data_IF_451904236120
#
_entry.id   IF_451904236120
#
_cell.length_a   1.000
_cell.length_b   1.000
_cell.length_c   1.000
_cell.angle_alpha   90.00
_cell.angle_beta   90.00
_cell.angle_gamma   90.00
#
_symmetry.space_group_name_H-M   'P 1'
#
loop_
_entity.id
_entity.type
_entity.pdbx_description
1 polymer ?
#
# COMPACT_ATOMS: atom_id res chain seq x y z
N UNK A 1 -2.43 17.63 26.57
CA UNK A 1 -2.20 15.93 27.08
C UNK A 1 -2.74 15.57 24.83
N UNK A 2 -1.97 15.18 24.61
CA UNK A 2 -2.27 14.25 22.76
C UNK A 2 -2.55 13.00 23.48
N UNK A 3 -3.39 12.21 23.24
CA UNK A 3 -3.35 11.27 23.56
C UNK A 3 -2.74 10.10 22.29
N UNK A 4 -1.92 9.47 22.85
CA UNK A 4 -0.89 8.63 22.26
C UNK A 4 -1.52 7.16 21.77
N UNK A 5 -2.61 6.89 21.91
CA UNK A 5 -3.00 5.72 21.82
C UNK A 5 -4.05 5.23 20.43
N UNK A 6 -4.01 6.28 19.38
CA UNK A 6 -5.27 6.95 17.99
C UNK A 6 -3.95 6.25 17.40
N UNK A 7 -3.37 6.84 17.26
CA UNK A 7 -2.04 6.50 15.98
C UNK A 7 -1.48 5.13 15.71
N UNK A 8 -1.25 4.83 17.10
CA UNK A 8 -0.70 3.07 16.26
C UNK A 8 -1.85 1.83 15.57
N UNK A 9 -3.03 2.11 16.62
CA UNK A 9 -3.56 1.26 15.94
C UNK A 9 -4.00 1.37 14.37
N UNK A 10 -4.57 3.07 14.01
CA UNK A 10 -4.62 3.36 12.64
C UNK A 10 -3.90 3.18 11.59
N UNK A 11 -2.15 3.17 12.12
CA UNK A 11 -1.03 2.90 11.38
C UNK A 11 -0.71 1.20 11.53
N UNK A 12 -1.62 0.78 12.16
CA UNK A 12 -1.23 -0.72 12.23
C UNK A 12 -2.32 -1.16 10.76
N UNK A 13 -3.29 -0.81 10.93
CA UNK A 13 -4.65 -0.94 9.84
C UNK A 13 -4.17 -0.72 8.81
N UNK A 14 -3.55 0.41 8.40
CA UNK A 14 -2.39 0.86 7.23
C UNK A 14 -1.61 0.05 6.89
N UNK A 15 -0.66 -0.39 7.99
CA UNK A 15 0.58 -1.25 7.48
C UNK A 15 0.18 -2.87 6.66
N UNK A 16 -1.31 -3.38 7.46
CA UNK A 16 -1.95 -4.68 7.15
C UNK A 16 -2.63 -4.44 5.84
N UNK A 17 -3.22 -3.34 5.47
CA UNK A 17 -3.99 -2.99 3.98
C UNK A 17 -2.39 -2.84 3.50
N UNK A 18 -1.58 -2.05 3.39
CA UNK A 18 -0.53 -2.09 2.55
C UNK A 18 0.27 -3.51 2.12
N UNK A 19 0.26 -4.30 3.08
CA UNK A 19 0.90 -5.26 2.92
C UNK A 19 0.01 -6.75 2.06
N UNK A 20 -1.52 -6.13 2.16
CA UNK A 20 -2.08 -6.91 0.95
C UNK A 20 -2.16 -6.35 -1.00
N UNK A 21 -2.05 -5.02 -0.27
CA UNK A 21 -2.07 -4.23 -1.87
C UNK A 21 -0.62 -4.65 -2.01
N UNK A 22 0.82 -5.01 -1.32
CA UNK A 22 1.84 -5.38 -2.14
C UNK A 22 1.53 -6.89 -2.61
N UNK A 23 1.21 -7.65 -1.85
CA UNK A 23 0.50 -9.22 -2.44
C UNK A 23 -0.43 -9.11 -4.25
N UNK A 24 -1.25 -8.22 -4.04
CA UNK A 24 -2.54 -8.14 -4.97
C UNK A 24 -1.18 -7.35 -6.17
N UNK A 25 -0.68 -6.45 -6.03
CA UNK A 25 -0.06 -5.84 -6.79
C UNK A 25 1.09 -7.13 -7.70
N UNK A 26 1.43 -7.96 -6.94
CA UNK A 26 2.10 -8.94 -7.85
C UNK A 26 1.53 -10.11 -8.17
N UNK A 27 0.46 -10.59 -7.47
CA UNK A 27 -0.61 -11.53 -7.79
C UNK A 27 -1.83 -11.37 -9.16
N UNK A 28 -1.63 -9.82 -9.62
CA UNK A 28 -2.92 -9.15 -9.99
C UNK A 28 -2.36 -8.39 -11.23
N UNK A 29 -3.34 -7.98 -12.03
CA UNK A 29 -2.98 -7.18 -13.33
C UNK A 29 -3.67 -5.80 -13.08
N UNK A 30 -4.36 -5.70 -11.80
CA UNK A 30 -5.66 -4.78 -11.38
C UNK A 30 -4.36 -3.33 -11.73
N UNK A 31 -4.93 -2.42 -11.53
CA UNK A 31 -4.41 -0.67 -11.42
C UNK A 31 -4.25 -0.66 -10.45
N UNK A 32 -3.00 0.14 -9.89
CA UNK A 32 -2.52 0.36 -8.93
C UNK A 32 -4.07 1.47 -7.69
N UNK A 33 -4.28 2.17 -8.73
CA UNK A 33 -5.84 2.86 -7.91
C UNK A 33 -7.08 1.64 -7.99
N UNK A 34 -7.27 0.62 -8.62
CA UNK A 34 -8.03 -0.10 -8.30
C UNK A 34 -7.44 -0.89 -6.37
N UNK A 35 -6.35 -1.32 -6.77
CA UNK A 35 -5.96 -1.91 -5.42
C UNK A 35 -5.61 -1.04 -4.15
N UNK A 36 -5.41 -0.12 -4.57
CA UNK A 36 -5.57 1.19 -3.00
C UNK A 36 -7.35 0.89 -2.93
N UNK A 37 -7.99 1.37 -3.77
CA UNK A 37 -9.56 0.90 -3.36
C UNK A 37 -9.75 -0.24 -2.65
N UNK A 38 -9.15 -1.09 -2.80
CA UNK A 38 -9.94 -2.35 -2.65
C UNK A 38 -9.32 -3.07 -1.32
N UNK A 39 -7.82 -2.32 -1.21
CA UNK A 39 -7.32 -2.42 0.77
C UNK A 39 -8.23 -1.41 1.01
N UNK A 40 -8.90 -0.32 1.28
CA UNK A 40 -9.78 0.45 2.14
C UNK A 40 -9.16 1.55 2.06
N UNK A 41 -8.31 2.05 0.81
CA UNK A 41 -7.88 3.69 0.93
C UNK A 41 -8.91 4.41 0.04
N UNK A 42 -8.75 5.67 0.46
CA UNK A 42 -9.75 6.10 0.34
C UNK A 42 -9.18 7.58 -1.33
N UNK A 43 -7.57 7.25 -1.14
CA UNK A 43 -6.83 8.20 -1.95
C UNK A 43 -5.95 7.39 -2.60
N UNK A 44 -5.45 7.37 -3.45
CA UNK A 44 -4.26 6.73 -3.75
C UNK A 44 -3.11 7.56 -3.69
N UNK A 45 -3.54 8.45 -3.77
CA UNK A 45 -2.33 9.54 -3.64
C UNK A 45 -1.54 9.45 -1.64
N UNK A 46 -2.20 9.34 -0.74
CA UNK A 46 -2.13 8.96 0.61
C UNK A 46 -1.32 7.50 0.88
N UNK A 47 -2.13 6.51 -0.05
CA UNK A 47 -1.47 5.11 -0.45
C UNK A 47 -0.43 5.38 -0.73
N UNK A 48 -0.08 5.79 -2.12
CA UNK A 48 1.02 5.61 -2.76
C UNK A 48 2.42 6.11 -2.08
N UNK A 49 2.21 7.43 -0.92
CA UNK A 49 3.00 7.88 -0.02
C UNK A 49 3.78 7.01 0.97
N UNK A 50 2.06 6.51 1.63
CA UNK A 50 2.50 5.07 2.75
C UNK A 50 3.27 4.00 2.35
N UNK A 51 2.88 3.61 1.03
CA UNK A 51 3.23 2.17 0.46
C UNK A 51 4.65 2.34 0.23
N UNK A 52 4.92 3.89 -0.10
CA UNK A 52 6.30 4.16 -0.33
C UNK A 52 7.67 4.25 0.99
N UNK A 53 6.84 4.74 2.35
CA UNK A 53 7.12 5.09 3.55
C UNK A 53 7.84 3.60 4.33
N UNK A 54 6.59 2.82 3.96
CA UNK A 54 6.88 1.27 4.40
C UNK A 54 7.48 0.28 3.41
N UNK A 55 7.60 0.40 1.85
CA UNK A 55 8.32 -0.52 1.10
C UNK A 55 9.46 0.05 0.23
N UNK A 56 9.79 1.41 0.66
CA UNK A 56 10.89 2.41 -0.11
C UNK A 56 10.47 2.61 -1.83
N UNK A 57 9.48 2.05 -2.16
CA UNK A 57 9.32 1.88 -3.41
C UNK A 57 7.95 2.46 -4.05
N UNK A 58 7.42 3.02 -4.80
CA UNK A 58 6.06 2.93 -5.21
C UNK A 58 5.40 1.97 -5.78
N UNK A 59 4.27 2.00 -5.37
CA UNK A 59 3.58 0.89 -5.77
C UNK A 59 3.48 0.23 -7.37
N UNK A 60 3.33 1.33 -8.25
CA UNK A 60 3.82 1.00 -9.27
C UNK A 60 5.36 0.34 -9.89
N UNK A 61 6.89 0.81 -9.29
CA UNK A 61 8.11 0.67 -9.18
C UNK A 61 7.90 -0.92 -8.51
N UNK A 62 7.14 -1.12 -7.38
CA UNK A 62 6.95 -2.89 -6.91
C UNK A 62 6.85 -3.72 -8.05
N UNK A 63 5.60 -3.04 -8.69
CA UNK A 63 5.43 -3.89 -10.08
C UNK A 63 6.25 -4.45 -10.92
N UNK A 64 6.78 -2.92 -11.64
CA UNK A 64 7.38 -3.51 -12.43
C UNK A 64 9.32 -4.02 -12.17
N UNK A 65 9.23 -4.73 -10.87
CA UNK A 65 10.38 -5.01 -10.89
C UNK A 65 10.18 -6.90 -10.71
N UNK A 66 9.10 -7.00 -10.37
CA UNK A 66 8.94 -8.49 -11.18
C UNK A 66 9.98 -8.79 -11.67
N UNK A 67 11.15 -9.76 -11.67
CA UNK A 67 12.10 -10.11 -12.56
C UNK A 67 11.40 -11.72 -13.38
N UNK A 68 10.22 -12.24 -13.12
CA UNK A 68 9.36 -12.87 -13.61
C UNK A 68 8.65 -12.72 -15.50
N UNK A 69 8.81 -11.42 -15.44
CA UNK A 69 8.15 -10.90 -16.58
C UNK A 69 9.13 -10.21 -17.63
N UNK A 70 10.36 -10.59 -17.95
CA UNK A 70 11.01 -10.49 -18.70
C UNK A 70 11.53 -11.59 -19.75
#
# INVERSE_FOLDING_TARGET
MPALTGLSVSSFIATFRLEKAQHLLFNTELLVKDIAYQTGFNSTDYFGKLYKEKFGKTPGQDRNMDPNNS
#
